data_IF_702488728505
#
_entry.id   IF_702488728505
#
_cell.length_a   1.000
_cell.length_b   1.000
_cell.length_c   1.000
_cell.angle_alpha   90.00
_cell.angle_beta   90.00
_cell.angle_gamma   90.00
#
_symmetry.space_group_name_H-M   'P 1'
#
loop_
_entity.id
_entity.type
_entity.pdbx_description
1 polymer ?
#
# COMPACT_ATOMS: atom_id res chain seq x y z
N UNK A 1 9.06 -4.96 17.14
CA UNK A 1 9.53 -4.13 16.75
C UNK A 1 9.33 -3.63 15.04
N UNK A 2 9.83 -4.63 14.34
CA UNK A 2 9.49 -4.44 12.68
C UNK A 2 7.83 -4.64 12.82
N UNK A 3 6.76 -5.51 13.70
CA UNK A 3 5.73 -5.68 13.81
C UNK A 3 4.67 -4.47 14.35
N UNK A 4 5.86 -3.76 15.27
CA UNK A 4 4.77 -1.81 15.50
C UNK A 4 4.38 -1.39 14.39
N UNK A 5 5.73 -1.05 13.62
CA UNK A 5 5.93 -0.36 12.27
C UNK A 5 5.13 -0.50 11.24
N UNK A 6 4.87 -1.94 11.48
CA UNK A 6 4.17 -2.58 9.89
C UNK A 6 2.58 -2.30 10.46
N UNK A 7 2.25 -2.63 11.75
CA UNK A 7 1.02 -2.34 12.16
C UNK A 7 1.03 -0.45 12.42
N UNK A 8 1.34 0.51 12.95
CA UNK A 8 1.26 1.56 12.22
C UNK A 8 0.87 1.95 10.92
N UNK A 9 1.76 1.60 9.64
CA UNK A 9 1.70 1.78 8.46
C UNK A 9 0.41 1.50 7.77
N UNK A 10 0.18 0.20 8.54
CA UNK A 10 -0.91 -0.73 7.97
C UNK A 10 -2.64 0.24 8.35
N UNK A 11 -2.31 1.04 10.06
CA UNK A 11 -3.40 1.56 10.54
C UNK A 11 -3.81 2.49 9.88
N UNK A 12 -2.94 3.19 9.68
CA UNK A 12 -2.58 4.90 8.62
C UNK A 12 -3.13 4.79 7.28
N UNK A 13 -2.81 3.33 6.57
CA UNK A 13 -3.33 3.11 5.33
C UNK A 13 -4.75 3.02 5.67
N UNK A 14 -5.24 2.33 5.95
CA UNK A 14 -6.62 2.00 6.53
C UNK A 14 -7.70 3.05 7.07
N UNK A 15 -7.06 4.16 7.75
CA UNK A 15 -7.97 5.67 8.18
C UNK A 15 -7.61 5.89 6.64
N UNK A 16 -6.30 6.33 5.90
CA UNK A 16 -6.70 7.13 4.91
C UNK A 16 -7.65 6.67 3.43
N UNK A 17 -7.87 5.61 4.02
CA UNK A 17 -8.79 4.76 2.58
C UNK A 17 -10.01 5.12 3.06
N UNK A 18 -10.26 5.04 3.97
CA UNK A 18 -11.68 5.32 4.88
C UNK A 18 -12.34 6.50 4.96
N UNK A 19 -11.46 7.85 4.60
CA UNK A 19 -11.11 9.11 5.01
C UNK A 19 -11.61 9.44 3.88
N UNK A 20 -11.15 8.79 2.53
CA UNK A 20 -11.86 9.18 1.25
C UNK A 20 -12.84 8.70 0.64
N UNK A 21 -13.34 7.36 1.23
CA UNK A 21 -14.37 6.68 0.86
C UNK A 21 -14.47 5.91 0.28
N UNK A 22 -13.09 5.29 -0.29
CA UNK A 22 -12.85 4.26 -1.36
C UNK A 22 -12.11 3.31 -0.79
N UNK A 23 -12.19 2.49 0.17
CA UNK A 23 -11.46 1.67 0.77
C UNK A 23 -11.53 0.41 -0.45
N UNK A 24 -12.35 -0.13 -1.16
CA UNK A 24 -12.50 -1.39 -1.85
C UNK A 24 -11.19 -0.91 -2.93
N UNK A 25 -11.42 0.56 -3.36
CA UNK A 25 -10.63 0.59 -4.87
C UNK A 25 -9.06 0.38 -4.43
N UNK A 26 -8.73 1.40 -3.42
CA UNK A 26 -7.50 1.70 -2.60
C UNK A 26 -6.93 0.11 -2.53
N UNK A 27 -7.57 -0.70 -1.74
CA UNK A 27 -7.23 -2.15 -1.45
C UNK A 27 -6.53 -2.85 -2.51
N UNK A 28 -7.81 -2.60 -3.61
CA UNK A 28 -7.14 -3.79 -5.28
C UNK A 28 -6.31 -2.90 -5.91
N UNK A 29 -6.11 -1.49 -5.55
CA UNK A 29 -5.29 -1.04 -6.44
C UNK A 29 -3.52 -1.09 -5.44
N UNK A 30 -3.75 -1.26 -3.83
CA UNK A 30 -2.38 -1.77 -3.68
C UNK A 30 -2.07 -2.90 -3.95
N UNK A 31 -3.22 -4.24 -3.96
CA UNK A 31 -2.86 -5.41 -4.13
C UNK A 31 -1.97 -5.63 -5.39
N UNK A 32 -2.37 -4.68 -6.37
CA UNK A 32 -1.91 -4.68 -7.84
C UNK A 32 -0.54 -4.17 -7.94
N UNK A 33 -0.69 -3.18 -6.90
CA UNK A 33 0.89 -2.62 -6.72
C UNK A 33 1.98 -3.63 -6.54
N UNK A 34 1.69 -4.40 -5.27
CA UNK A 34 2.28 -5.32 -4.52
C UNK A 34 2.68 -6.20 -5.60
N UNK A 35 1.56 -7.04 -6.28
CA UNK A 35 1.80 -8.22 -7.89
C UNK A 35 2.60 -7.10 -8.64
N UNK A 36 2.90 -6.54 -8.51
CA UNK A 36 3.67 -6.03 -10.13
C UNK A 36 4.93 -6.23 -9.30
N UNK A 37 5.06 -5.52 -8.17
CA UNK A 37 6.18 -5.40 -7.18
C UNK A 37 7.56 -6.84 -7.64
N UNK A 38 6.13 -8.10 -6.87
CA UNK A 38 6.47 -9.53 -6.85
C UNK A 38 7.29 -9.69 -8.06
N UNK A 39 6.82 -8.75 -9.12
CA UNK A 39 6.71 -9.83 -10.35
C UNK A 39 7.85 -9.22 -11.16
N UNK A 40 8.60 -8.51 -10.64
CA UNK A 40 9.92 -7.62 -11.17
C UNK A 40 10.88 -7.02 -10.19
N UNK A 41 11.93 -7.88 -10.43
CA UNK A 41 13.14 -7.76 -9.64
C UNK A 41 13.83 -6.23 -9.57
N UNK A 42 13.41 -6.01 -10.97
CA UNK A 42 14.51 -4.89 -11.58
C UNK A 42 13.62 -3.58 -10.67
N UNK A 43 12.30 -3.87 -10.75
CA UNK A 43 11.27 -2.80 -10.22
C UNK A 43 11.49 -2.45 -8.52
N UNK A 44 11.60 -3.66 -7.64
CA UNK A 44 11.55 -3.40 -6.64
C UNK A 44 13.48 -2.84 -6.08
N UNK A 45 14.61 -3.25 -6.55
CA UNK A 45 15.64 -2.30 -6.72
C UNK A 45 15.41 -1.07 -7.09
N UNK A 46 14.53 -0.75 -8.19
CA UNK A 46 14.94 1.03 -8.44
C UNK A 46 14.10 1.55 -7.18
N UNK A 47 13.16 0.99 -6.91
CA UNK A 47 12.51 1.65 -5.57
C UNK A 47 13.57 1.47 -4.56
N UNK A 48 14.12 0.84 -4.14
CA UNK A 48 14.43 0.58 -2.71
C UNK A 48 16.36 0.97 -3.09
N UNK A 49 16.18 1.53 -3.94
CA UNK A 49 17.87 2.17 -4.72
C UNK A 49 18.41 3.09 -3.86
N UNK A 50 18.96 3.46 -2.77
CA UNK A 50 19.45 4.83 -1.92
C UNK A 50 20.34 5.37 -3.01
N UNK A 51 20.92 5.21 -3.71
CA UNK A 51 21.51 6.02 -5.27
C UNK A 51 21.12 6.83 -5.56
N UNK A 52 19.52 6.04 -5.88
CA UNK A 52 18.98 6.95 -6.82
C UNK A 52 17.94 7.79 -5.93
N UNK A 53 18.01 9.17 -6.56
CA UNK A 53 17.22 10.47 -5.91
C UNK A 53 15.72 10.11 -5.74
N UNK A 54 15.29 10.68 -4.57
CA UNK A 54 13.86 10.13 -4.02
C UNK A 54 13.21 10.49 -5.65
N UNK A 55 13.33 11.73 -5.80
CA UNK A 55 12.23 12.52 -6.71
C UNK A 55 12.25 11.45 -7.77
N UNK A 56 13.34 11.05 -8.56
CA UNK A 56 13.22 9.76 -9.03
C UNK A 56 12.57 8.52 -9.27
N UNK A 57 12.58 8.30 -8.11
CA UNK A 57 12.02 7.34 -7.51
C UNK A 57 10.69 7.49 -7.09
N UNK A 58 9.83 8.10 -7.11
CA UNK A 58 8.73 8.70 -6.92
C UNK A 58 7.96 8.83 -8.66
N UNK A 59 8.74 9.87 -9.38
CA UNK A 59 8.69 9.48 -10.54
C UNK A 59 8.03 8.02 -10.93
N UNK A 60 9.03 7.19 -11.11
CA UNK A 60 8.75 5.80 -11.27
C UNK A 60 7.35 5.04 -10.87
N UNK A 61 6.94 5.91 -9.24
CA UNK A 61 5.66 5.49 -9.14
C UNK A 61 4.52 6.19 -9.45
N UNK A 62 4.94 7.35 -9.75
CA UNK A 62 3.58 7.77 -10.49
C UNK A 62 3.51 7.71 -11.72
N UNK A 63 4.42 7.20 -12.38
CA UNK A 63 4.76 6.72 -14.12
C UNK A 63 3.44 5.26 -14.17
N UNK A 64 4.31 4.85 -12.68
CA UNK A 64 3.17 2.97 -12.87
C UNK A 64 2.04 3.04 -12.64
N UNK A 65 1.28 4.11 -11.92
CA UNK A 65 0.25 4.21 -11.31
C UNK A 65 -0.91 5.36 -12.01
N UNK A 66 0.08 5.91 -12.95
CA UNK A 66 -1.51 7.30 -13.65
C UNK A 66 -2.21 6.16 -14.79
N UNK A 67 -3.02 6.58 -14.68
CA UNK A 67 -4.42 6.58 -14.83
C UNK A 67 -4.97 4.84 -14.25
N UNK A 68 -3.87 4.36 -13.27
CA UNK A 68 -4.34 2.95 -13.33
C UNK A 68 -4.76 2.91 -11.63
N UNK A 69 -4.71 4.40 -10.82
CA UNK A 69 -4.66 4.43 -9.61
C UNK A 69 -5.29 5.35 -9.17
N UNK A 70 -5.75 5.49 -7.96
CA UNK A 70 -6.57 6.76 -7.74
C UNK A 70 -5.39 7.13 -6.61
N UNK A 71 -5.81 8.99 -6.60
CA UNK A 71 -4.67 9.71 -5.82
C UNK A 71 -4.18 9.35 -4.46
N UNK A 72 -5.57 8.88 -3.83
CA UNK A 72 -5.41 8.20 -2.34
C UNK A 72 -4.28 7.31 -2.51
N UNK A 73 -4.64 5.98 -3.34
CA UNK A 73 -3.54 5.02 -3.39
C UNK A 73 -1.81 5.35 -3.96
N UNK A 74 -2.10 6.18 -4.94
CA UNK A 74 -0.28 7.35 -5.24
C UNK A 74 0.16 8.01 -4.03
N UNK A 75 -0.35 8.40 -3.19
CA UNK A 75 -0.22 9.26 -2.01
C UNK A 75 0.39 7.66 -0.98
N UNK A 76 -0.43 7.14 -0.68
CA UNK A 76 -0.04 5.72 0.24
C UNK A 76 1.88 5.20 -0.82
N UNK A 77 1.52 4.78 -1.44
CA UNK A 77 2.61 4.49 -2.19
C UNK A 77 3.97 5.47 -1.90
N UNK A 78 3.90 6.82 -2.41
CA UNK A 78 4.82 7.63 -2.61
C UNK A 78 4.99 7.86 -0.83
N UNK A 79 4.13 7.50 -0.14
CA UNK A 79 4.67 7.80 1.30
C UNK A 79 5.70 6.43 1.70
N UNK A 80 5.24 6.00 1.36
CA UNK A 80 6.14 4.29 1.36
C UNK A 80 7.25 4.24 1.51
N UNK A 81 7.68 4.57 -0.12
CA UNK A 81 8.49 4.91 -0.54
C UNK A 81 9.54 5.84 -0.13
N UNK A 82 9.26 7.20 0.01
CA UNK A 82 9.95 8.20 0.97
C UNK A 82 10.35 7.80 2.53
N UNK A 83 9.50 7.11 2.76
CA UNK A 83 9.94 6.34 4.29
C UNK A 83 10.92 5.26 4.16
N UNK A 84 11.01 4.96 2.87
CA UNK A 84 11.95 3.47 2.11
C UNK A 84 11.73 2.39 3.08
N UNK A 85 10.67 1.99 2.86
CA UNK A 85 9.71 0.85 3.08
C UNK A 85 9.33 -0.07 2.31
N UNK A 86 10.15 0.59 0.87
CA UNK A 86 9.50 -0.74 -0.05
C UNK A 86 9.80 -2.01 0.35
N UNK A 87 10.98 -2.37 1.19
CA UNK A 87 11.17 -3.87 1.31
C UNK A 87 9.81 -4.30 2.67
N UNK A 88 9.59 -3.61 3.01
CA UNK A 88 7.75 -4.10 3.75
C UNK A 88 6.76 -3.65 2.99
N UNK A 89 6.75 -3.02 2.08
CA UNK A 89 5.73 -2.66 1.45
C UNK A 89 4.49 -3.76 1.23
N UNK A 90 5.06 -5.21 0.98
CA UNK A 90 4.07 -6.05 0.85
C UNK A 90 3.49 -6.68 2.24
N UNK A 91 4.44 -7.13 3.06
CA UNK A 91 3.69 -6.66 4.54
C UNK A 91 3.02 -5.63 5.26
N UNK A 92 3.18 -4.72 5.03
CA UNK A 92 2.57 -3.64 5.26
C UNK A 92 1.15 -3.69 4.68
N UNK A 93 1.00 -4.01 3.05
CA UNK A 93 -0.58 -4.12 2.45
C UNK A 93 -1.19 -4.97 2.96
N UNK A 94 -0.48 -6.08 3.20
CA UNK A 94 -1.17 -7.88 3.39
C UNK A 94 -2.09 -7.21 4.81
N UNK A 95 -1.23 -6.78 6.01
CA UNK A 95 -1.32 -6.50 7.49
C UNK A 95 -2.70 -5.19 7.25
N UNK A 96 -2.44 -3.77 6.36
CA UNK A 96 -3.91 -3.21 5.87
C UNK A 96 -4.71 -4.45 5.16
N UNK A 97 -4.79 -5.04 4.46
CA UNK A 97 -5.99 -6.05 3.89
C UNK A 97 -6.62 -6.75 4.70
N UNK A 98 -5.46 -7.32 6.03
CA UNK A 98 -6.43 -8.21 6.53
C UNK A 98 -7.16 -7.32 7.55
N UNK A 99 -6.56 -6.24 8.23
CA UNK A 99 -7.43 -5.62 8.58
C UNK A 99 -9.14 -5.19 8.37
N UNK A 100 -8.85 -4.65 7.04
CA UNK A 100 -10.65 -4.42 6.36
C UNK A 100 -10.73 -5.85 5.97
N UNK A 101 -10.62 -7.10 6.10
CA UNK A 101 -10.92 -8.26 5.92
C UNK A 101 -11.89 -8.47 6.91
N UNK A 102 -11.17 -8.40 8.75
CA UNK A 102 -11.41 -8.65 9.91
C UNK A 102 -12.66 -7.83 9.87
N UNK A 103 -12.87 -7.02 9.48
CA UNK A 103 -14.08 -5.90 10.34
C UNK A 103 -14.82 -6.22 9.16
N UNK A 104 -15.09 -6.69 7.81
CA UNK A 104 -15.95 -6.84 7.26
C UNK A 104 -16.67 -8.25 7.60
N UNK A 105 -15.50 -8.79 7.86
CA UNK A 105 -15.69 -10.52 8.50
C UNK A 105 -16.79 -10.45 9.61
N UNK A 106 -16.57 -9.44 10.78
CA UNK A 106 -17.29 -9.17 12.07
C UNK A 106 -18.77 -8.63 11.67
N UNK A 107 -18.36 -7.46 10.32
CA UNK A 107 -20.05 -7.41 9.75
C UNK A 107 -20.86 -8.19 9.05
N UNK A 108 -20.18 -9.08 8.66
CA UNK A 108 -20.98 -10.25 7.93
C UNK A 108 -21.32 -11.57 8.83
N UNK A 109 -20.80 -12.11 10.11
CA UNK A 109 -21.08 -12.39 11.15
C UNK A 109 -21.96 -11.74 11.58
N UNK A 110 -22.28 -10.94 12.14
CA UNK A 110 -23.30 -9.85 12.33
C UNK A 110 -24.35 -10.35 11.63
N UNK A 111 -24.57 -10.23 10.83
CA UNK A 111 -25.92 -9.93 10.03
C UNK A 111 -26.18 -11.57 9.54
N UNK A 112 -25.34 -12.40 9.69
CA UNK A 112 -25.96 -13.99 9.79
C UNK A 112 -26.53 -14.45 10.85
N UNK A 113 -26.09 -13.85 11.91
CA UNK A 113 -26.57 -13.91 13.20
C UNK A 113 -27.86 -13.69 13.50
#
# INVERSE_FOLDING_TARGET
MTDTHINSYAEAISAIAAAEGNTAAVENELFSFVRALQSSDELRATLSDPKLPLARRLQVVEDLLDGKASGTTASIVSLLVSNGRVGELEVIVDAALARSAESRGEAVAEVRS
#
